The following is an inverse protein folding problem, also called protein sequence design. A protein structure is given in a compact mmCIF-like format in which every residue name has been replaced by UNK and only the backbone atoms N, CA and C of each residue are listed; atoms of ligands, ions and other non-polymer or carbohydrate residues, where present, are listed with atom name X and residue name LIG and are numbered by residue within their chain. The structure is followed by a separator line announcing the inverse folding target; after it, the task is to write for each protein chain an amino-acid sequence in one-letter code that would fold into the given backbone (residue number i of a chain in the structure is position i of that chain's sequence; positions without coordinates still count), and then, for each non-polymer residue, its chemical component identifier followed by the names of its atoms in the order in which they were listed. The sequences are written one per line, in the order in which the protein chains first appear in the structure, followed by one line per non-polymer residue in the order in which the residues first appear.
data_IF_095233495885
#
_entry.id   IF_095233495885
#
_cell.length_a   1.000
_cell.length_b   1.000
_cell.length_c   1.000
_cell.angle_alpha   90.00
_cell.angle_beta   90.00
_cell.angle_gamma   90.00
#
_symmetry.space_group_name_H-M   'P 1'
#
loop_
_entity.id
_entity.type
_entity.pdbx_description
1 polymer ?
#
# COMPACT_ATOMS: atom_id res chain seq x y z
N UNK A 1 -10.28 -21.32 17.80
CA UNK A 1 -10.45 -20.11 16.48
C UNK A 1 -10.11 -20.94 15.00
N UNK A 2 -11.19 -21.02 14.13
CA UNK A 2 -11.76 -21.61 13.03
C UNK A 2 -10.82 -20.64 12.13
N UNK A 3 -10.88 -21.69 10.60
CA UNK A 3 -9.93 -20.92 9.99
C UNK A 3 -10.77 -19.42 9.43
N UNK A 4 -12.30 -19.17 9.47
CA UNK A 4 -12.96 -18.76 9.27
C UNK A 4 -12.70 -17.43 10.00
N UNK A 5 -12.95 -17.66 11.36
CA UNK A 5 -12.31 -16.91 12.47
C UNK A 5 -11.25 -16.03 12.49
N UNK A 6 -10.16 -16.46 12.27
CA UNK A 6 -8.94 -16.31 12.06
C UNK A 6 -8.91 -15.31 10.64
N UNK A 7 -9.40 -15.84 9.64
CA UNK A 7 -9.63 -14.54 8.49
C UNK A 7 -10.29 -13.30 9.09
N UNK A 8 -11.20 -13.58 9.42
CA UNK A 8 -12.19 -12.36 9.65
C UNK A 8 -11.00 -11.51 11.01
N UNK A 9 -10.72 -11.70 11.73
CA UNK A 9 -9.89 -11.09 13.09
C UNK A 9 -8.60 -10.46 11.87
N UNK A 10 -7.77 -11.23 10.83
CA UNK A 10 -6.71 -10.77 10.42
C UNK A 10 -7.43 -9.55 9.41
N UNK A 11 -9.02 -9.54 8.61
CA UNK A 11 -9.26 -8.98 8.07
C UNK A 11 -9.84 -7.54 8.24
N UNK A 12 -10.05 -7.75 9.55
CA UNK A 12 -10.59 -6.59 10.41
C UNK A 12 -9.25 -6.00 10.77
N UNK A 13 -8.21 -6.39 11.65
CA UNK A 13 -7.33 -5.29 12.39
C UNK A 13 -6.46 -5.24 11.12
N UNK A 14 -5.67 -6.02 10.29
CA UNK A 14 -5.21 -4.75 8.72
C UNK A 14 -6.13 -4.20 8.02
N UNK A 15 -6.91 -4.24 7.97
CA UNK A 15 -8.27 -2.80 7.81
C UNK A 15 -7.51 -1.78 8.85
N UNK A 16 -7.68 -2.16 10.02
CA UNK A 16 -7.50 -0.92 10.80
C UNK A 16 -6.07 -0.07 10.74
N UNK A 17 -5.31 -1.01 10.69
CA UNK A 17 -3.49 -0.81 10.42
C UNK A 17 -3.12 -0.19 9.31
N UNK A 18 -4.02 -0.96 7.59
CA UNK A 18 -4.38 0.46 6.50
C UNK A 18 -4.53 2.11 6.80
N UNK A 19 -5.32 1.81 7.71
CA UNK A 19 -5.72 3.00 7.74
C UNK A 19 -4.53 4.26 8.90
N UNK A 20 -4.38 3.37 10.18
CA UNK A 20 -3.42 3.93 10.81
C UNK A 20 -1.64 4.25 9.70
N UNK A 21 -1.29 3.44 8.49
CA UNK A 21 -0.40 3.49 7.96
C UNK A 21 -0.57 4.95 7.20
N UNK A 22 -2.07 4.99 6.50
CA UNK A 22 -2.04 6.34 5.67
C UNK A 22 -2.22 7.68 6.52
N UNK A 23 -3.18 6.97 7.60
CA UNK A 23 -3.27 8.58 8.15
C UNK A 23 -1.91 9.30 8.39
N UNK A 24 -1.02 8.56 9.59
CA UNK A 24 0.67 8.67 10.08
C UNK A 24 1.60 9.00 8.62
N UNK A 25 1.44 8.31 7.90
CA UNK A 25 2.93 8.19 6.92
C UNK A 25 2.65 8.36 5.61
N UNK A 26 1.57 8.52 5.07
CA UNK A 26 1.06 8.53 3.59
C UNK A 26 1.05 10.32 3.33
N UNK A 27 2.20 10.96 3.04
CA UNK A 27 2.02 12.45 2.54
C UNK A 27 1.62 12.46 1.30
N UNK A 28 0.81 13.84 1.29
CA UNK A 28 0.02 14.17 0.15
C UNK A 28 0.65 14.41 -1.12
N UNK A 29 1.79 14.51 -0.96
CA UNK A 29 3.08 14.56 -2.18
C UNK A 29 3.23 13.11 -2.55
N UNK A 30 3.71 12.11 -1.54
CA UNK A 30 3.87 11.22 -2.12
C UNK A 30 3.15 10.56 -2.64
N UNK A 31 1.47 10.29 -2.35
CA UNK A 31 0.24 10.14 -2.93
C UNK A 31 0.27 10.76 -4.45
N UNK A 32 0.42 12.13 -4.90
CA UNK A 32 0.36 12.46 -5.97
C UNK A 32 1.59 12.36 -6.91
N UNK A 33 2.83 12.05 -6.05
CA UNK A 33 4.33 11.91 -7.02
C UNK A 33 3.54 10.01 -7.48
N UNK A 34 2.91 9.69 -6.64
CA UNK A 34 2.55 8.00 -7.46
C UNK A 34 1.69 8.02 -8.25
N UNK A 35 0.47 8.90 -8.27
CA UNK A 35 -0.39 8.69 -9.32
C UNK A 35 0.35 9.92 -10.42
N UNK A 36 1.24 10.75 -10.90
CA UNK A 36 2.02 11.30 -11.38
C UNK A 36 2.75 9.93 -12.54
N UNK A 37 3.22 9.31 -11.88
CA UNK A 37 4.01 7.97 -11.62
C UNK A 37 3.06 6.89 -13.12
N UNK A 38 1.96 6.82 -12.61
CA UNK A 38 0.77 5.67 -12.61
C UNK A 38 0.18 6.23 -14.06
N UNK A 39 0.48 7.46 -14.42
CA UNK A 39 -0.38 8.40 -15.54
C UNK A 39 -1.92 8.60 -15.10
N UNK A 40 -2.30 8.65 -13.51
CA UNK A 40 -3.57 8.98 -13.49
C UNK A 40 -3.74 10.41 -12.95
N UNK A 41 -2.59 11.41 -13.46
CA UNK A 41 -3.14 12.60 -13.41
C UNK A 41 -3.00 13.16 -14.62
N UNK A 42 -4.10 14.27 -14.75
CA UNK A 42 -4.54 14.79 -15.91
C UNK A 42 -4.54 16.42 -15.08
N UNK A 43 -3.91 17.30 -15.81
CA UNK A 43 -3.84 18.78 -15.70
C UNK A 43 -3.85 18.98 -13.85
N UNK A 44 -3.27 18.16 -13.45
CA UNK A 44 -3.33 18.08 -11.71
C UNK A 44 -3.88 17.77 -11.47
N UNK A 45 -5.24 17.41 -11.71
CA UNK A 45 -6.33 16.32 -11.00
C UNK A 45 -5.92 14.77 -11.32
N UNK A 46 -6.37 14.17 -10.46
CA UNK A 46 -6.56 12.53 -10.23
C UNK A 46 -8.25 12.32 -11.12
N UNK A 47 -7.70 11.48 -12.48
CA UNK A 47 -8.45 10.94 -13.04
C UNK A 47 -8.78 9.60 -13.26
N UNK A 48 -9.95 8.95 -12.55
CA UNK A 48 -9.43 7.42 -12.71
C UNK A 48 -10.45 7.28 -13.80
N UNK A 49 -9.98 6.21 -14.35
CA UNK A 49 -10.53 5.56 -15.73
C UNK A 49 -11.74 3.97 -14.74
N UNK A 50 -11.03 3.73 -13.64
CA UNK A 50 -11.98 2.21 -13.13
C UNK A 50 -11.81 2.78 -11.69
N UNK A 51 -12.70 2.38 -10.64
CA UNK A 51 -12.26 2.28 -9.42
C UNK A 51 -11.68 1.42 -9.16
N UNK A 52 -10.82 0.51 -10.08
CA UNK A 52 -9.43 -0.42 -9.78
C UNK A 52 -7.99 -0.31 -9.49
N UNK A 53 -8.35 1.07 -10.41
CA UNK A 53 -6.70 2.30 -10.34
C UNK A 53 -7.04 2.94 -8.90
N UNK A 54 -7.88 2.72 -8.29
CA UNK A 54 -7.82 3.38 -7.12
C UNK A 54 -6.91 2.49 -5.89
N UNK A 55 -7.55 1.26 -6.30
CA UNK A 55 -6.53 0.08 -5.36
C UNK A 55 -5.25 -0.06 -5.96
N UNK A 56 -4.60 0.28 -7.69
CA UNK A 56 -3.36 0.32 -8.02
C UNK A 56 -2.67 1.44 -7.30
N UNK A 57 -3.10 2.87 -7.22
CA UNK A 57 -2.98 3.92 -6.89
C UNK A 57 -1.85 3.34 -5.11
N UNK A 58 -3.09 3.09 -4.40
CA UNK A 58 -2.72 2.97 -3.03
C UNK A 58 -1.09 1.70 -2.61
N UNK A 59 -2.36 0.75 -3.22
CA UNK A 59 -0.48 -0.43 -2.96
C UNK A 59 0.66 0.11 -3.48
N UNK A 60 1.03 0.73 -4.76
CA UNK A 60 1.70 1.47 -5.20
C UNK A 60 2.49 2.55 -4.68
N UNK A 61 1.68 3.44 -3.81
CA UNK A 61 2.10 4.79 -2.94
C UNK A 61 2.56 4.14 -1.58
N UNK A 62 2.24 3.05 -1.38
CA UNK A 62 2.41 2.17 0.17
C UNK A 62 3.92 1.21 -0.07
N UNK A 63 3.26 0.28 -1.01
CA UNK A 63 4.67 -0.20 -0.83
C UNK A 63 5.68 0.22 -1.88
N UNK A 64 5.54 0.65 -3.17
CA UNK A 64 6.48 0.96 -4.08
C UNK A 64 7.49 2.25 -4.32
N UNK A 65 6.58 3.02 -4.04
CA UNK A 65 6.89 4.42 -3.85
C UNK A 65 8.00 5.04 -2.87
N UNK A 66 9.31 5.07 -3.10
CA UNK A 66 10.46 5.34 -1.65
C UNK A 66 10.78 7.00 -1.68
N UNK A 67 10.73 7.58 -0.51
CA UNK A 67 11.25 8.69 -0.45
C UNK A 67 12.43 8.56 0.53
N UNK A 68 13.53 8.62 0.45
CA UNK A 68 15.00 8.51 1.38
C UNK A 68 15.18 6.72 1.22
N UNK A 69 15.39 6.36 -0.37
CA UNK A 69 14.95 4.83 0.01
C UNK A 69 14.44 3.86 0.85
N UNK A 70 13.20 4.69 1.63
CA UNK A 70 12.47 3.88 2.07
C UNK A 70 10.55 4.30 1.25
N UNK A 71 9.82 3.16 1.67
CA UNK A 71 8.90 2.57 1.68
C UNK A 71 7.38 3.51 3.07
N UNK A 72 6.42 3.16 2.28
CA UNK A 72 5.65 3.95 3.57
C UNK A 72 5.77 3.54 4.51
N UNK A 73 5.11 1.81 4.13
CA UNK A 73 5.11 0.42 5.37
C UNK A 73 6.90 0.60 6.07
N UNK A 74 7.86 0.39 5.83
CA UNK A 74 8.87 0.77 6.22
C UNK A 74 9.27 1.85 7.34
N UNK A 75 8.56 2.78 6.82
CA UNK A 75 8.71 4.12 7.18
C UNK A 75 7.54 3.83 8.56
N UNK A 76 6.56 3.28 8.68
CA UNK A 76 5.77 3.43 9.85
C UNK A 76 6.22 2.04 10.46
N UNK A 77 6.96 1.04 10.24
CA UNK A 77 7.65 0.35 10.86
C UNK A 77 8.68 0.42 11.58
N UNK A 78 9.23 1.27 10.99
CA UNK A 78 10.37 2.26 12.25
C UNK A 78 9.92 3.38 13.22
N UNK A 79 9.01 4.25 13.03
CA UNK A 79 8.49 5.10 13.53
C UNK A 79 7.30 4.57 15.00
N UNK A 80 6.28 3.87 14.49
CA UNK A 80 5.54 3.84 15.01
C UNK A 80 5.43 2.36 15.69
N UNK A 81 6.17 1.08 14.77
CA UNK A 81 6.06 -0.14 15.13
C UNK A 81 4.46 -1.34 15.05
N UNK A 82 4.38 -1.77 15.79
CA UNK A 82 2.75 -2.61 15.70
C UNK A 82 1.87 -2.57 17.29
N UNK A 83 0.98 -2.52 17.57
CA UNK A 83 0.36 -2.87 18.64
C UNK A 83 0.21 -4.45 19.13
N UNK A 84 -0.08 -5.11 18.52
CA UNK A 84 -0.02 -6.68 18.61
C UNK A 84 0.46 -7.72 17.03
N UNK A 85 0.57 -8.79 18.05
CA UNK A 85 1.19 -9.72 17.13
C UNK A 85 0.35 -10.01 15.67
N UNK A 86 -0.88 -9.91 15.37
CA UNK A 86 -1.40 -9.65 14.21
C UNK A 86 -0.62 -8.52 13.30
N UNK A 87 -0.50 -7.35 14.10
CA UNK A 87 -0.34 -6.44 13.04
C UNK A 87 1.35 -6.28 12.72
N UNK A 88 2.00 -7.07 13.96
CA UNK A 88 3.70 -7.20 13.60
C UNK A 88 3.66 -8.34 12.26
N UNK A 89 2.71 -9.11 12.43
CA UNK A 89 3.05 -10.69 11.43
C UNK A 89 2.56 -10.06 9.62
N UNK A 90 1.37 -9.00 9.96
CA UNK A 90 1.22 -7.93 8.60
C UNK A 90 2.38 -7.33 8.29
N UNK A 91 2.71 -6.62 9.00
CA UNK A 91 3.84 -5.84 8.40
C UNK A 91 4.72 -5.98 8.23
N UNK A 92 5.37 -7.65 8.79
CA UNK A 92 6.58 -8.54 8.35
C UNK A 92 6.44 -9.02 6.90
N UNK A 93 4.89 -9.71 6.42
CA UNK A 93 4.56 -10.66 5.51
C UNK A 93 4.72 -8.71 4.24
N UNK A 94 4.17 -7.54 4.29
CA UNK A 94 4.24 -6.79 3.76
C UNK A 94 5.87 -6.37 3.24
N UNK A 95 6.53 -6.38 4.17
CA UNK A 95 8.05 -6.09 3.66
C UNK A 95 8.66 -6.93 3.37
N UNK A 96 8.57 -8.24 3.08
CA UNK A 96 8.63 -9.81 2.79
C UNK A 96 7.98 -9.43 1.44
N UNK A 97 7.40 -8.98 0.71
CA UNK A 97 6.37 -8.86 -0.27
C UNK A 97 7.21 -8.41 -1.32
N UNK A 98 6.67 -8.92 -2.45
CA UNK A 98 7.54 -7.63 -3.70
C UNK A 98 6.65 -7.70 -4.97
N UNK A 99 6.25 -6.73 -5.53
CA UNK A 99 5.37 -5.90 -6.57
C UNK A 99 5.89 -6.61 -8.13
N UNK A 100 5.08 -7.41 -8.30
CA UNK A 100 4.87 -8.00 -10.15
C UNK A 100 4.85 -7.28 -11.29
N UNK A 101 5.62 -6.53 -11.68
CA UNK A 101 5.12 -5.18 -12.79
C UNK A 101 6.03 -6.27 -14.03
N UNK A 102 4.84 -6.40 -15.02
CA UNK A 102 4.82 -7.80 -16.32
C UNK A 102 4.47 -6.04 -17.37
N UNK A 103 5.72 -6.48 -18.76
CA UNK A 103 5.08 -5.94 -19.85
C UNK A 103 4.67 -6.94 -20.69
N UNK A 104 3.98 -7.01 -21.48
CA UNK A 104 3.76 -7.44 -22.65
C UNK A 104 4.50 -7.10 -23.62
N UNK A 105 5.32 -8.13 -24.24
CA UNK A 105 6.41 -7.53 -25.47
C UNK A 105 5.57 -8.00 -26.91
N UNK A 106 5.13 -8.76 -26.80
CA UNK A 106 4.89 -9.49 -27.69
C UNK A 106 3.05 -10.19 -27.72
N UNK A 107 2.47 -10.30 -28.46
CA UNK A 107 1.17 -11.11 -28.81
C UNK A 107 1.18 -12.13 -29.97
N UNK A 108 0.99 -13.28 -29.84
CA UNK A 108 0.95 -14.07 -30.48
C UNK A 108 -0.14 -14.84 -31.62
#
# INVERSE_FOLDING_TARGET
MTLIEKYETYRKIGMELNHKIIDTCLDRDVLMKSARLLGIVRDGTLIFDSENETSVLMDFALNEYRVNNKNTIEIYREKIGWQNEIEKDILDALLSSYTSLFKITSIS
#
